data_IF_487946702683
#
_entry.id   IF_487946702683
#
_cell.length_a   1.000
_cell.length_b   1.000
_cell.length_c   1.000
_cell.angle_alpha   90.00
_cell.angle_beta   90.00
_cell.angle_gamma   90.00
#
_symmetry.space_group_name_H-M   'P 1'
#
loop_
_entity.id
_entity.type
_entity.pdbx_description
1 polymer ?
#
# COMPACT_ATOMS: atom_id res chain seq x y z
N UNK A 1 -9.90 -39.70 63.68
CA UNK A 1 -8.99 -40.50 62.94
C UNK A 1 -8.86 -40.13 61.31
N UNK A 2 -8.30 -39.46 61.14
CA UNK A 2 -7.02 -39.36 60.70
C UNK A 2 -6.60 -38.61 59.72
N UNK A 3 -6.56 -37.28 59.79
CA UNK A 3 -5.33 -36.97 59.79
C UNK A 3 -4.19 -37.26 58.53
N UNK A 4 -4.14 -36.54 57.84
CA UNK A 4 -2.33 -36.36 56.81
C UNK A 4 -2.39 -34.90 55.77
N UNK A 5 -2.03 -34.33 56.26
CA UNK A 5 -1.45 -33.18 55.15
C UNK A 5 -0.16 -33.85 54.28
N UNK A 6 -0.05 -33.65 52.74
CA UNK A 6 1.22 -32.74 52.63
C UNK A 6 0.95 -31.51 51.39
N UNK A 7 1.94 -30.83 51.97
CA UNK A 7 2.54 -29.53 50.87
C UNK A 7 3.35 -29.58 49.98
N UNK A 8 2.96 -29.61 48.72
CA UNK A 8 3.73 -29.46 47.51
C UNK A 8 3.88 -28.17 46.84
N UNK A 9 4.67 -27.57 46.81
CA UNK A 9 5.75 -26.85 45.98
C UNK A 9 4.97 -26.16 45.11
N UNK A 10 5.00 -24.88 44.57
CA UNK A 10 5.64 -23.79 43.75
C UNK A 10 6.40 -24.22 42.30
N UNK A 11 5.64 -24.31 41.84
CA UNK A 11 6.19 -23.92 40.00
C UNK A 11 5.53 -22.78 39.37
N UNK A 12 6.59 -21.53 39.49
CA UNK A 12 6.08 -20.73 38.63
C UNK A 12 6.81 -20.81 37.41
N UNK A 13 5.61 -20.71 36.01
CA UNK A 13 5.96 -20.35 34.89
C UNK A 13 5.85 -19.00 34.68
N UNK A 14 7.15 -18.13 34.84
CA UNK A 14 7.42 -16.76 34.13
C UNK A 14 6.90 -17.43 32.28
N UNK A 15 6.09 -16.39 32.04
CA UNK A 15 5.75 -15.85 30.68
C UNK A 15 6.29 -15.53 29.73
N UNK A 16 7.26 -15.44 29.22
CA UNK A 16 8.23 -15.88 28.39
C UNK A 16 7.86 -14.16 26.89
N UNK A 17 7.93 -13.01 27.68
CA UNK A 17 7.75 -12.09 26.67
C UNK A 17 8.35 -12.41 25.70
N UNK A 18 7.87 -11.90 25.01
CA UNK A 18 7.18 -11.79 22.97
C UNK A 18 8.04 -10.28 22.87
N UNK A 19 9.43 -10.32 22.36
CA UNK A 19 9.68 -9.08 22.31
C UNK A 19 9.50 -8.40 20.90
N UNK A 20 8.79 -7.60 20.86
CA UNK A 20 8.33 -6.87 19.79
C UNK A 20 9.83 -6.58 18.93
N UNK A 21 9.83 -6.77 17.25
CA UNK A 21 10.54 -6.12 16.73
C UNK A 21 11.13 -4.45 16.69
N UNK A 22 11.80 -4.10 17.07
CA UNK A 22 12.54 -2.67 16.55
C UNK A 22 12.26 -2.06 15.46
N UNK A 23 11.19 -2.04 14.85
CA UNK A 23 11.05 -1.03 13.64
C UNK A 23 10.52 0.31 13.59
N UNK A 24 11.07 1.29 14.22
CA UNK A 24 10.59 2.67 14.61
C UNK A 24 11.80 3.54 14.58
N UNK A 25 12.98 3.89 14.11
CA UNK A 25 14.02 4.39 14.17
C UNK A 25 15.53 4.30 13.46
N UNK A 26 15.31 4.27 11.82
CA UNK A 26 16.62 5.06 11.01
C UNK A 26 16.32 5.11 10.36
N UNK A 27 15.56 6.07 9.46
CA UNK A 27 15.36 7.11 8.30
C UNK A 27 16.25 8.74 8.56
N UNK A 28 17.44 8.84 9.14
CA UNK A 28 18.28 9.88 8.48
C UNK A 28 19.84 9.87 8.17
N UNK A 29 19.96 10.05 7.26
CA UNK A 29 21.39 10.78 6.41
C UNK A 29 21.69 9.10 5.57
N UNK A 30 21.53 10.02 4.25
CA UNK A 30 22.22 10.18 3.58
C UNK A 30 22.22 11.27 2.56
N UNK A 31 23.45 12.41 2.45
CA UNK A 31 23.34 13.53 1.73
C UNK A 31 24.57 13.27 0.61
N UNK A 32 23.82 14.00 -0.34
CA UNK A 32 25.03 14.53 -1.61
C UNK A 32 26.22 13.64 -2.18
N UNK A 33 25.86 13.41 -3.29
CA UNK A 33 27.05 14.10 -4.61
C UNK A 33 27.07 13.79 -5.81
N UNK A 34 27.61 14.63 -6.58
CA UNK A 34 27.99 14.85 -8.14
C UNK A 34 26.80 14.54 -9.66
N UNK A 35 26.84 16.32 -10.05
CA UNK A 35 27.01 16.48 -11.39
C UNK A 35 28.29 16.01 -11.89
N UNK A 36 27.94 15.39 -13.04
CA UNK A 36 28.59 16.55 -14.21
C UNK A 36 27.80 16.96 -15.21
N UNK A 37 27.84 17.80 -15.72
CA UNK A 37 27.41 19.01 -17.28
C UNK A 37 28.00 18.25 -18.39
N UNK A 38 27.27 17.80 -19.18
CA UNK A 38 27.64 18.08 -20.74
C UNK A 38 26.45 18.56 -21.77
N UNK A 39 27.48 19.54 -21.94
CA UNK A 39 26.82 20.77 -23.38
C UNK A 39 26.99 19.95 -24.66
N UNK A 40 26.27 20.75 -25.44
CA UNK A 40 25.85 21.07 -26.45
C UNK A 40 24.65 19.91 -27.61
N UNK A 41 23.55 21.02 -27.55
CA UNK A 41 23.47 21.92 -28.86
C UNK A 41 23.23 21.04 -30.19
N UNK A 42 21.73 21.25 -30.95
CA UNK A 42 21.80 21.95 -32.46
C UNK A 42 20.58 21.62 -32.85
N UNK A 43 19.67 22.38 -32.64
CA UNK A 43 18.18 22.73 -33.62
C UNK A 43 18.80 22.88 -35.00
N UNK A 44 18.35 22.74 -35.92
CA UNK A 44 16.72 22.92 -35.99
C UNK A 44 15.69 22.09 -36.79
N UNK A 45 14.25 22.46 -36.71
CA UNK A 45 13.58 22.37 -38.19
C UNK A 45 12.08 22.17 -37.35
N UNK A 46 11.34 23.09 -37.58
CA UNK A 46 9.74 23.19 -37.53
C UNK A 46 9.19 22.90 -38.81
N UNK A 47 8.22 21.48 -38.69
CA UNK A 47 7.25 22.25 -39.77
C UNK A 47 5.89 22.35 -38.54
N UNK A 48 5.30 23.12 -38.98
CA UNK A 48 3.58 23.80 -38.72
C UNK A 48 2.59 22.33 -39.67
N UNK A 49 2.13 22.13 -38.31
CA UNK A 49 0.74 20.90 -37.86
C UNK A 49 0.11 21.69 -36.79
N UNK A 50 -1.30 22.55 -37.33
CA UNK A 50 -1.69 22.85 -35.50
C UNK A 50 -2.65 22.07 -35.76
N UNK A 51 -2.50 19.94 -34.86
CA UNK A 51 -3.23 19.60 -34.83
C UNK A 51 -3.80 20.19 -33.57
N UNK A 52 -5.38 20.62 -33.71
CA UNK A 52 -5.84 20.50 -32.61
C UNK A 52 -6.13 19.69 -31.46
N UNK A 53 -6.11 20.29 -29.68
CA UNK A 53 -5.79 19.38 -29.06
C UNK A 53 -7.08 18.66 -28.87
N UNK A 54 -6.20 17.02 -29.31
CA UNK A 54 -7.37 16.24 -29.12
C UNK A 54 -7.76 16.25 -27.26
N UNK A 55 -9.16 15.70 -27.30
CA UNK A 55 -9.26 15.51 -26.00
C UNK A 55 -8.55 15.27 -24.87
N UNK A 56 -8.21 16.23 -23.55
CA UNK A 56 -7.22 15.67 -22.50
C UNK A 56 -7.22 14.39 -22.06
N UNK A 57 -5.71 13.56 -22.99
CA UNK A 57 -5.71 12.84 -22.44
C UNK A 57 -5.77 12.49 -20.92
N UNK A 58 -7.24 11.86 -19.71
CA UNK A 58 -7.04 12.06 -18.56
C UNK A 58 -6.15 11.32 -18.10
N UNK A 59 -5.20 12.22 -17.56
CA UNK A 59 -4.05 11.04 -17.18
C UNK A 59 -5.09 10.19 -15.85
N UNK A 60 -4.15 8.90 -15.90
CA UNK A 60 -5.43 8.10 -14.44
C UNK A 60 -4.66 8.34 -13.28
N UNK A 61 -5.52 8.98 -12.05
CA UNK A 61 -5.29 9.09 -10.81
C UNK A 61 -4.32 8.57 -10.19
N UNK A 62 -4.14 7.29 -10.28
CA UNK A 62 -2.64 6.98 -9.88
C UNK A 62 -2.31 6.00 -10.73
N UNK A 63 -0.90 5.69 -11.04
CA UNK A 63 -0.62 5.02 -11.91
C UNK A 63 0.94 4.16 -11.21
N UNK A 64 1.01 3.00 -11.83
CA UNK A 64 1.90 2.02 -11.35
C UNK A 64 2.88 1.85 -12.37
N UNK A 65 4.15 2.93 -11.49
CA UNK A 65 5.37 3.24 -12.53
C UNK A 65 6.41 2.33 -12.41
N UNK A 66 6.70 1.51 -11.46
CA UNK A 66 7.63 0.15 -10.84
C UNK A 66 6.74 -1.29 -10.42
N UNK A 67 6.50 -2.15 -10.75
CA UNK A 67 7.19 -3.52 -9.83
C UNK A 67 8.26 -4.06 -10.05
N UNK A 68 8.63 -4.47 -8.88
CA UNK A 68 9.72 -5.60 -8.16
C UNK A 68 8.95 -6.74 -7.90
N UNK A 69 9.61 -7.93 -8.15
CA UNK A 69 8.85 -9.36 -7.66
C UNK A 69 10.26 -9.76 -6.58
N UNK A 70 10.03 -9.94 -5.50
CA UNK A 70 11.12 -10.73 -4.55
C UNK A 70 10.62 -11.81 -4.06
N UNK A 71 11.37 -12.58 -3.18
CA UNK A 71 10.71 -13.35 -2.92
C UNK A 71 9.78 -13.14 -1.34
N UNK A 72 8.38 -14.10 -2.30
CA UNK A 72 7.43 -13.65 -1.20
C UNK A 72 6.83 -12.58 -0.89
N UNK A 73 7.15 -11.11 -1.97
CA UNK A 73 6.48 -9.91 -1.63
C UNK A 73 7.07 -9.44 -3.15
N UNK A 74 5.89 -8.53 -3.51
CA UNK A 74 5.72 -7.83 -4.47
C UNK A 74 5.54 -6.47 -4.02
N UNK A 75 6.81 -5.33 -4.14
CA UNK A 75 6.87 -3.99 -4.26
C UNK A 75 6.77 -3.05 -5.40
N UNK A 76 5.44 -2.10 -5.52
CA UNK A 76 4.64 -1.46 -6.43
C UNK A 76 5.55 0.03 -6.28
N UNK A 77 6.28 0.52 -7.25
CA UNK A 77 5.85 2.55 -7.11
C UNK A 77 5.04 3.07 -7.52
N UNK A 78 4.26 3.56 -6.91
CA UNK A 78 2.90 3.96 -7.44
C UNK A 78 2.85 5.71 -7.41
N UNK A 79 2.13 6.30 -8.58
CA UNK A 79 1.88 8.08 -8.45
C UNK A 79 0.96 8.07 -8.34
N UNK A 80 0.26 9.21 -8.08
CA UNK A 80 -0.85 9.91 -7.99
C UNK A 80 -0.67 11.12 -8.96
N UNK A 81 -1.71 11.22 -9.73
CA UNK A 81 -1.13 12.48 -10.79
C UNK A 81 -1.57 14.08 -9.59
N UNK A 82 -0.97 14.84 -9.95
CA UNK A 82 -1.19 16.30 -9.97
C UNK A 82 -2.39 16.82 -9.11
N UNK A 83 -3.42 16.32 -10.07
CA UNK A 83 -4.79 16.76 -9.65
C UNK A 83 -5.87 15.59 -8.58
N UNK A 84 -5.19 14.36 -8.28
CA UNK A 84 -5.81 13.72 -8.29
C UNK A 84 -5.76 13.52 -6.41
N UNK A 85 -6.55 12.95 -5.60
CA UNK A 85 -6.82 13.35 -3.76
C UNK A 85 -5.83 12.79 -3.50
N UNK A 86 -5.13 13.18 -2.97
CA UNK A 86 -4.31 12.67 -1.80
C UNK A 86 -4.25 11.31 -0.52
N UNK A 87 -5.66 11.97 -0.22
CA UNK A 87 -6.93 11.00 0.64
C UNK A 87 -7.80 10.80 0.04
N UNK A 88 -8.52 8.94 0.75
CA UNK A 88 -9.60 9.27 0.68
C UNK A 88 -10.97 10.09 1.19
N UNK A 89 -11.56 9.94 -0.17
CA UNK A 89 -13.11 10.96 0.42
C UNK A 89 -14.33 10.20 0.21
N UNK A 90 -15.26 10.97 1.67
CA UNK A 90 -16.37 9.93 1.93
C UNK A 90 -17.18 9.47 0.67
N UNK A 91 -17.23 9.98 -0.63
CA UNK A 91 -17.82 9.52 -1.93
C UNK A 91 -17.28 7.87 -2.11
N UNK A 92 -15.76 7.94 -2.18
CA UNK A 92 -15.04 6.85 -2.35
C UNK A 92 -15.14 6.20 -1.51
N UNK A 93 -15.68 6.11 -0.32
CA UNK A 93 -15.18 4.95 0.75
C UNK A 93 -16.55 4.65 1.16
N UNK A 94 -17.89 5.54 0.57
CA UNK A 94 -19.00 4.76 0.15
C UNK A 94 -19.28 3.61 -0.84
N UNK A 95 -18.31 3.67 -2.01
CA UNK A 95 -18.40 2.82 -2.76
C UNK A 95 -17.77 1.80 -2.70
N UNK A 96 -16.23 2.04 -2.61
CA UNK A 96 -15.72 0.56 -1.63
C UNK A 96 -16.26 -0.21 -0.40
N UNK A 97 -16.63 0.28 0.69
CA UNK A 97 -17.62 -0.39 1.28
C UNK A 97 -18.73 -1.25 0.77
N UNK A 98 -19.17 -0.89 -0.37
CA UNK A 98 -20.08 -1.68 -1.35
C UNK A 98 -19.69 -2.78 -1.57
N UNK A 99 -18.30 -2.47 -2.55
CA UNK A 99 -17.45 -3.15 -3.73
C UNK A 99 -16.57 -4.09 -2.73
N UNK A 100 -16.16 -4.04 -1.58
CA UNK A 100 -15.51 -4.73 -0.63
C UNK A 100 -15.73 -4.34 0.57
N UNK A 101 -16.69 -5.56 1.04
CA UNK A 101 -17.67 -5.44 2.34
C UNK A 101 -16.79 -5.97 3.47
N UNK A 102 -15.21 -6.83 3.08
CA UNK A 102 -14.58 -6.97 4.20
C UNK A 102 -13.31 -5.82 4.68
N UNK A 103 -13.29 -4.97 3.66
CA UNK A 103 -11.92 -4.38 3.88
C UNK A 103 -11.88 -3.37 5.07
N UNK A 104 -13.28 -3.33 5.71
CA UNK A 104 -13.22 -2.26 6.67
C UNK A 104 -12.59 -2.92 8.59
N UNK A 105 -12.98 -4.71 8.12
CA UNK A 105 -12.15 -5.21 8.86
C UNK A 105 -10.09 -5.95 8.78
N UNK A 106 -10.17 -5.36 8.07
CA UNK A 106 -8.31 -6.10 7.72
C UNK A 106 -7.71 -5.08 8.97
N UNK A 107 -6.77 -5.67 9.42
CA UNK A 107 -6.17 -5.56 10.41
C UNK A 107 -5.32 -4.69 9.78
N UNK A 108 -4.69 -3.27 10.42
CA UNK A 108 -4.13 -1.99 10.30
C UNK A 108 -3.47 -1.85 11.60
N UNK A 109 -2.02 -2.01 11.39
CA UNK A 109 -1.69 -1.31 12.45
C UNK A 109 -1.53 0.43 12.15
N UNK A 110 -2.11 1.13 13.02
CA UNK A 110 -1.97 2.73 13.07
C UNK A 110 -2.37 3.06 14.81
N UNK A 111 -2.54 4.35 14.93
CA UNK A 111 -2.50 4.83 16.33
C UNK A 111 -3.90 5.30 16.54
N UNK A 112 -5.22 5.00 15.40
CA UNK A 112 -6.70 5.30 15.64
C UNK A 112 -7.33 3.97 16.01
N UNK A 113 -6.35 2.72 15.51
CA UNK A 113 -7.19 1.28 16.01
C UNK A 113 -6.50 0.33 15.30
N UNK A 114 -6.89 -1.19 15.59
CA UNK A 114 -6.19 -2.15 15.10
C UNK A 114 -6.90 -2.96 13.69
N UNK A 115 -8.15 -1.83 13.28
CA UNK A 115 -8.84 -2.33 11.94
C UNK A 115 -8.75 -1.12 11.13
N UNK A 116 -8.66 -1.67 9.92
CA UNK A 116 -8.59 -0.37 8.54
C UNK A 116 -10.18 0.47 8.48
N UNK A 117 -10.94 0.03 9.45
CA UNK A 117 -12.09 0.93 9.70
C UNK A 117 -12.00 2.18 10.14
N UNK A 118 -10.37 2.35 11.23
CA UNK A 118 -10.43 3.79 11.85
C UNK A 118 -9.79 4.40 11.39
N UNK A 119 -9.56 4.28 9.95
CA UNK A 119 -8.40 4.95 9.24
C UNK A 119 -8.94 5.27 7.49
N UNK A 120 -9.87 4.60 7.58
CA UNK A 120 -10.43 4.42 6.33
C UNK A 120 -10.78 5.31 5.29
N UNK A 121 -12.21 6.54 6.29
CA UNK A 121 -12.12 7.81 5.87
C UNK A 121 -11.70 8.59 5.45
N UNK A 122 -10.20 8.76 6.22
CA UNK A 122 -9.00 9.79 5.72
C UNK A 122 -7.77 8.75 5.90
N UNK A 123 -7.40 8.05 4.60
CA UNK A 123 -6.29 7.54 4.08
C UNK A 123 -5.43 7.61 3.44
N UNK A 124 -4.13 7.95 3.05
CA UNK A 124 -3.40 8.47 1.34
C UNK A 124 -4.10 6.85 1.09
N UNK A 125 -4.45 7.31 -0.41
CA UNK A 125 -4.68 6.78 -1.61
C UNK A 125 -3.97 5.32 -1.81
N UNK A 126 -2.72 5.81 -1.74
CA UNK A 126 -1.80 4.40 -1.99
C UNK A 126 -2.09 3.25 -0.64
N UNK A 127 -2.10 3.91 0.70
CA UNK A 127 -2.95 3.00 1.57
C UNK A 127 -4.27 2.21 1.30
N UNK A 128 -5.18 3.12 1.17
CA UNK A 128 -6.06 2.37 0.26
C UNK A 128 -5.73 1.28 -0.96
N UNK A 129 -4.80 1.26 -1.70
CA UNK A 129 -4.63 0.53 -2.61
C UNK A 129 -3.90 -0.80 -2.21
N UNK A 130 -2.99 -0.56 -1.31
CA UNK A 130 -2.63 -1.61 -0.54
C UNK A 130 -3.37 -2.51 0.09
N UNK A 131 -4.76 -2.17 0.52
CA UNK A 131 -5.78 -3.16 1.22
C UNK A 131 -6.61 -3.73 0.25
N UNK A 132 -6.53 -2.81 -0.61
CA UNK A 132 -7.61 -3.60 -2.06
C UNK A 132 -6.77 -4.50 -2.67
N UNK A 133 -5.32 -4.79 -2.57
CA UNK A 133 -4.68 -5.46 -3.37
C UNK A 133 -4.79 -6.54 -2.32
N UNK A 134 -4.61 -6.45 -1.48
CA UNK A 134 -5.00 -7.72 -0.39
C UNK A 134 -6.41 -8.39 -0.19
N UNK A 135 -7.20 -8.04 -0.29
CA UNK A 135 -8.61 -8.08 -0.43
C UNK A 135 -9.03 -8.97 -1.66
N UNK A 136 -8.30 -8.85 -2.88
CA UNK A 136 -8.67 -9.20 -3.99
C UNK A 136 -7.79 -10.64 -3.95
N UNK A 137 -6.10 -10.22 -3.58
CA UNK A 137 -5.69 -11.73 -3.36
C UNK A 137 -6.18 -12.83 -2.39
N UNK A 138 -6.69 -12.21 -1.03
CA UNK A 138 -7.35 -13.26 -0.05
C UNK A 138 -8.95 -13.85 -0.90
N UNK A 139 -9.63 -13.02 -2.27
CA UNK A 139 -10.65 -13.41 -2.84
C UNK A 139 -10.34 -14.18 -3.49
N UNK A 140 -8.99 -14.63 -4.31
CA UNK A 140 -8.04 -15.31 -5.06
C UNK A 140 -7.61 -16.60 -4.82
N UNK A 141 -7.32 -16.55 -2.91
CA UNK A 141 -6.98 -17.57 -2.50
C UNK A 141 -7.79 -19.32 -2.18
N UNK A 142 -6.61 -19.99 -2.44
CA UNK A 142 -7.77 -21.16 -2.60
C UNK A 142 -7.61 -22.11 -1.72
N UNK A 143 -7.32 -21.31 -0.32
CA UNK A 143 -6.93 -21.93 0.81
C UNK A 143 -7.59 -20.67 1.78
N UNK A 144 -8.45 -21.10 2.96
CA UNK A 144 -9.15 -20.09 3.96
C UNK A 144 -8.50 -19.51 4.67
N UNK A 145 -6.78 -19.88 5.25
CA UNK A 145 -6.08 -19.78 6.13
C UNK A 145 -5.12 -18.00 5.30
N UNK A 146 -5.08 -18.45 4.23
CA UNK A 146 -4.11 -17.60 3.65
C UNK A 146 -4.10 -15.88 4.33
N UNK A 147 -2.83 -15.42 5.24
CA UNK A 147 -2.48 -14.06 4.95
C UNK A 147 -1.91 -13.59 4.87
N UNK A 148 -2.03 -12.47 4.17
CA UNK A 148 -1.15 -11.13 3.71
C UNK A 148 -1.19 -9.91 4.45
N UNK A 149 -0.25 -9.96 4.28
CA UNK A 149 0.44 -8.79 5.05
C UNK A 149 0.69 -7.51 3.63
N UNK A 150 1.11 -5.75 4.20
CA UNK A 150 1.01 -5.26 3.41
C UNK A 150 1.85 -4.22 3.82
N UNK A 151 2.62 -3.03 3.14
CA UNK A 151 2.79 -1.61 3.55
C UNK A 151 3.15 -0.79 2.61
N UNK A 152 2.54 0.42 3.23
CA UNK A 152 2.85 1.67 2.45
C UNK A 152 3.17 2.97 2.47
N UNK A 153 4.50 3.26 2.68
CA UNK A 153 4.96 3.94 2.56
C UNK A 153 5.65 5.25 1.21
N UNK A 154 5.37 6.90 2.02
CA UNK A 154 5.81 8.10 0.80
C UNK A 154 7.12 7.91 0.44
N UNK A 155 7.34 7.45 -0.66
CA UNK A 155 8.96 8.24 -1.37
C UNK A 155 9.01 9.50 -1.66
N UNK A 156 8.07 10.21 -1.82
CA UNK A 156 8.41 11.41 -2.21
C UNK A 156 6.44 11.91 -2.13
N UNK A 157 6.45 12.47 -0.91
CA UNK A 157 4.80 13.02 -0.72
C UNK A 157 4.37 14.02 -1.31
N UNK A 158 5.19 15.16 -1.80
CA UNK A 158 4.71 16.51 -2.68
C UNK A 158 4.55 16.09 -4.31
N UNK A 159 5.70 14.80 -4.69
CA UNK A 159 5.86 14.64 -5.57
C UNK A 159 4.33 13.39 -6.36
N UNK A 160 3.73 12.96 -5.03
CA UNK A 160 2.94 12.01 -4.80
C UNK A 160 3.37 10.74 -5.28
N UNK A 161 4.55 10.07 -5.20
CA UNK A 161 4.98 8.90 -5.39
C UNK A 161 4.90 7.92 -3.91
N UNK A 162 4.22 7.03 -3.90
CA UNK A 162 4.44 5.85 -2.84
C UNK A 162 5.08 4.55 -3.22
N UNK A 163 5.35 3.84 -1.78
CA UNK A 163 5.60 2.90 -2.30
C UNK A 163 5.09 1.90 -1.66
N UNK A 164 4.04 0.67 -2.42
CA UNK A 164 3.12 0.29 -2.03
C UNK A 164 3.79 -1.58 -1.54
N UNK A 165 3.74 -2.16 -0.74
CA UNK A 165 4.61 -3.50 -0.83
C UNK A 165 3.57 -4.33 -0.13
N UNK A 166 3.18 -5.69 -0.63
CA UNK A 166 2.51 -6.65 -0.64
C UNK A 166 3.33 -8.25 -0.09
N UNK A 167 2.72 -8.77 0.77
CA UNK A 167 3.03 -10.28 0.55
C UNK A 167 2.47 -11.15 -0.68
N UNK A 168 2.72 -12.10 -0.75
CA UNK A 168 1.80 -13.06 -2.15
C UNK A 168 2.26 -14.28 -1.60
N UNK A 169 1.56 -15.55 -2.08
CA UNK A 169 1.66 -17.30 -2.30
C UNK A 169 2.11 -17.34 -4.16
N UNK A 170 1.32 -16.32 -4.49
CA UNK A 170 1.14 -16.36 -6.14
C UNK A 170 1.60 -14.76 -6.65
N UNK A 171 3.14 -14.96 -7.15
CA UNK A 171 3.44 -13.56 -7.77
C UNK A 171 2.32 -13.24 -8.77
N UNK A 172 1.82 -14.24 -9.69
CA UNK A 172 0.70 -13.56 -10.62
C UNK A 172 -0.56 -13.11 -10.13
N UNK A 173 -1.29 -14.01 -9.55
CA UNK A 173 -2.45 -13.68 -8.04
C UNK A 173 -2.16 -12.12 -8.25
N UNK A 174 -0.80 -11.54 -7.39
CA UNK A 174 -0.52 -10.37 -6.89
C UNK A 174 -0.42 -9.47 -7.83
N UNK A 175 -0.06 -9.28 -9.09
CA UNK A 175 0.70 -8.66 -10.37
C UNK A 175 -1.01 -8.21 -10.95
N UNK A 176 -2.10 -9.36 -10.88
CA UNK A 176 -3.12 -9.09 -11.35
C UNK A 176 -4.07 -8.34 -10.48
N UNK A 177 -3.65 -8.30 -9.10
CA UNK A 177 -5.02 -7.57 -8.00
C UNK A 177 -4.10 -6.16 -8.36
N UNK A 178 -2.62 -6.10 -7.99
CA UNK A 178 -2.38 -5.02 -8.23
C UNK A 178 -3.29 -3.80 -9.27
N UNK A 179 -3.21 -4.58 -10.67
CA UNK A 179 -3.72 -3.68 -11.52
C UNK A 179 -5.16 -3.84 -11.16
N UNK A 180 -5.92 -4.72 -10.84
CA UNK A 180 -7.41 -4.38 -10.58
C UNK A 180 -7.70 -3.45 -9.55
N UNK A 181 -6.99 -3.53 -8.94
CA UNK A 181 -7.04 -2.26 -7.52
C UNK A 181 -6.88 -1.02 -7.96
N UNK A 182 -5.82 -0.98 -8.77
CA UNK A 182 -5.29 0.46 -9.61
C UNK A 182 -6.60 0.93 -10.28
N UNK A 183 -7.13 -0.18 -11.76
CA UNK A 183 -7.84 0.70 -12.08
C UNK A 183 -9.08 0.74 -11.60
N UNK A 184 -9.53 0.36 -10.41
CA UNK A 184 -10.95 0.15 -9.72
C UNK A 184 -11.22 1.90 -8.91
N UNK A 185 -9.84 1.63 -8.75
CA UNK A 185 -9.57 2.93 -8.24
C UNK A 185 -9.43 4.25 -9.13
N UNK A 186 -9.00 4.18 -9.76
CA UNK A 186 -9.23 4.98 -10.99
C UNK A 186 -10.41 5.46 -11.72
N UNK A 187 -11.35 4.30 -11.51
CA UNK A 187 -12.28 4.88 -12.23
C UNK A 187 -13.57 5.23 -11.46
N UNK A 188 -13.34 5.02 -9.80
CA UNK A 188 -14.09 6.07 -8.84
C UNK A 188 -13.57 7.02 -8.02
N UNK A 189 -12.35 7.41 -8.74
CA UNK A 189 -11.88 8.51 -8.41
C UNK A 189 -11.96 9.67 -8.96
N UNK A 190 -12.11 9.38 -10.66
CA UNK A 190 -12.63 10.01 -11.93
C UNK A 190 -14.07 10.53 -11.53
N UNK A 191 -13.78 12.18 -11.82
CA UNK A 191 -15.55 12.50 -11.86
C UNK A 191 -16.68 12.52 -12.72
#
# INVERSE_FOLDING_TARGET
>A
MGSERRDGSTGGGDPVGAAAPPHAAQLRRAQASARPENTRASAPDSPKGASRPSARERTAPISIERVTVGSGRLVCEVRLAPDAPRLTTPALIRRVRTDFPALPHHTCVNESGPAFASVMDRTPLPHLLEHLVIDLQTRAATCDDAAFVGTTDWIDEAAGTARVQVSFTDDLVALRAFRDAAAYLNECVLP
#
